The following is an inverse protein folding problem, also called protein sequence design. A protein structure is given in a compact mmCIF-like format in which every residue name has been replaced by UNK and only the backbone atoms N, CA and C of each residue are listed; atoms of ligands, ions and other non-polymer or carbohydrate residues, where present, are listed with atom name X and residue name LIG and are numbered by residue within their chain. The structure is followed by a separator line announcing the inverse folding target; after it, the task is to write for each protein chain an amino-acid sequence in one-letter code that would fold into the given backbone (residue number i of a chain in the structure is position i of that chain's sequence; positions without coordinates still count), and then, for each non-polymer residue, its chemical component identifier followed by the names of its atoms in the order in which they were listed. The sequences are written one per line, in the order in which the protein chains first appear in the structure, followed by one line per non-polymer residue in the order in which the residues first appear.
data_IF_414655267627
#
_entry.id   IF_414655267627
#
_cell.length_a   1.000
_cell.length_b   1.000
_cell.length_c   1.000
_cell.angle_alpha   90.00
_cell.angle_beta   90.00
_cell.angle_gamma   90.00
#
_symmetry.space_group_name_H-M   'P 1'
#
loop_
_entity.id
_entity.type
_entity.pdbx_description
1 polymer ?
#
# COMPACT_ATOMS: atom_id res chain seq x y z
N UNK A 1 -29.46 -1.89 25.36
CA UNK A 1 -28.27 -2.19 25.44
C UNK A 1 -27.15 -1.37 24.56
N UNK A 2 -26.27 -0.79 25.10
CA UNK A 2 -25.49 0.39 24.25
C UNK A 2 -24.27 -1.08 23.82
N UNK A 3 -24.46 -0.93 22.54
CA UNK A 3 -23.34 -1.96 21.72
C UNK A 3 -22.26 -0.70 21.77
N UNK A 4 -21.16 -1.44 22.32
CA UNK A 4 -20.16 -0.19 22.29
C UNK A 4 -19.38 -0.19 20.94
N UNK A 5 -18.90 0.68 20.32
CA UNK A 5 -18.41 1.25 19.08
C UNK A 5 -17.18 1.60 18.83
N UNK A 6 -16.54 1.32 17.89
CA UNK A 6 -14.87 2.09 17.60
C UNK A 6 -14.43 2.06 16.36
N UNK A 7 -13.68 3.10 16.18
CA UNK A 7 -13.13 3.21 14.51
C UNK A 7 -11.47 2.44 14.66
N UNK A 8 -11.47 1.96 13.49
CA UNK A 8 -10.41 1.03 12.78
C UNK A 8 -10.34 1.40 11.37
N UNK A 9 -8.89 0.92 10.83
CA UNK A 9 -8.49 0.96 9.43
C UNK A 9 -8.41 -0.70 9.01
N UNK A 10 -9.63 -0.70 7.45
CA UNK A 10 -9.37 -2.13 7.17
C UNK A 10 -7.89 -2.49 7.31
N UNK A 11 -7.58 -3.83 7.22
CA UNK A 11 -6.26 -4.02 6.59
C UNK A 11 -5.96 -5.08 6.04
N UNK A 12 -7.32 -6.21 5.92
CA UNK A 12 -7.57 -6.93 5.00
C UNK A 12 -8.58 -7.55 4.84
N UNK A 13 -8.98 -7.81 3.68
CA UNK A 13 -10.33 -9.00 3.18
C UNK A 13 -10.51 -9.81 2.62
N UNK A 14 -11.34 -10.94 3.02
CA UNK A 14 -11.52 -12.55 2.79
C UNK A 14 -12.57 -12.79 2.57
N UNK A 15 -12.64 -13.41 1.94
CA UNK A 15 -14.41 -14.23 1.98
C UNK A 15 -15.48 -13.44 2.43
N UNK A 16 -15.79 -12.33 2.60
CA UNK A 16 -16.73 -11.27 3.31
C UNK A 16 -16.80 -10.98 4.41
N UNK A 17 -15.39 -11.34 4.96
CA UNK A 17 -14.73 -10.87 6.24
C UNK A 17 -13.82 -9.48 6.13
N UNK A 18 -13.65 -8.64 6.74
CA UNK A 18 -13.00 -7.44 6.68
C UNK A 18 -11.88 -7.88 8.57
N UNK A 19 -11.04 -7.21 8.45
CA UNK A 19 -10.24 -7.59 9.60
C UNK A 19 -9.45 -6.21 9.66
N UNK A 20 -10.42 -5.32 11.05
CA UNK A 20 -10.34 -4.10 11.22
C UNK A 20 -9.10 -3.97 12.39
N UNK A 21 -8.01 -2.98 12.05
CA UNK A 21 -7.18 -2.74 13.46
C UNK A 21 -7.62 -1.17 14.03
N UNK A 22 -8.35 -1.36 15.21
CA UNK A 22 -8.53 -0.17 15.94
C UNK A 22 -7.67 1.24 15.89
N UNK A 23 -8.12 2.08 15.97
CA UNK A 23 -7.10 3.33 16.11
C UNK A 23 -6.12 3.72 17.10
N UNK A 24 -6.93 3.04 18.49
CA UNK A 24 -6.04 3.28 19.73
C UNK A 24 -5.53 1.79 20.34
N UNK A 25 -4.89 0.89 19.65
CA UNK A 25 -4.50 -0.31 20.72
C UNK A 25 -3.52 -0.81 19.36
N UNK A 26 -3.31 -1.54 20.22
CA UNK A 26 -1.31 -2.18 19.66
C UNK A 26 -2.00 -3.75 19.60
N UNK A 27 -1.51 -3.97 18.03
CA UNK A 27 -1.81 -5.51 18.04
C UNK A 27 -3.25 -6.18 18.47
N UNK A 28 -3.76 -5.48 18.14
CA UNK A 28 -5.10 -5.76 18.34
C UNK A 28 -5.95 -5.67 16.77
N UNK A 29 -6.97 -7.17 16.60
CA UNK A 29 -7.24 -7.15 15.29
C UNK A 29 -9.23 -7.78 15.27
N UNK A 30 -9.62 -6.74 14.84
CA UNK A 30 -11.42 -7.63 14.63
C UNK A 30 -11.67 -7.94 13.98
N UNK A 31 -12.38 -8.84 13.66
CA UNK A 31 -12.94 -9.58 12.11
C UNK A 31 -14.25 -9.11 12.50
N UNK A 32 -14.84 -8.48 10.99
CA UNK A 32 -16.05 -7.91 10.96
C UNK A 32 -16.42 -8.29 9.69
N UNK A 33 -18.01 -7.91 9.74
CA UNK A 33 -18.90 -8.53 8.99
C UNK A 33 -18.85 -7.04 8.32
N UNK A 34 -19.46 -6.75 7.52
CA UNK A 34 -20.31 -5.93 6.79
C UNK A 34 -21.81 -5.97 6.90
N UNK A 35 -22.28 -4.41 7.58
CA UNK A 35 -24.13 -4.98 7.82
C UNK A 35 -24.52 -4.84 5.96
N UNK A 36 -25.63 -5.28 6.11
CA UNK A 36 -26.16 -5.78 4.55
C UNK A 36 -26.99 -3.96 4.07
N UNK A 37 -26.84 -2.64 5.20
CA UNK A 37 -27.34 -1.83 4.56
C UNK A 37 -26.17 -1.15 3.88
N UNK A 38 -25.16 -1.50 3.92
CA UNK A 38 -24.12 -1.45 2.46
C UNK A 38 -24.43 -2.09 1.38
N UNK A 39 -25.28 -2.99 1.38
CA UNK A 39 -25.61 -4.02 -0.37
C UNK A 39 -26.60 -2.64 -0.63
N UNK A 40 -27.54 -1.54 -0.01
CA UNK A 40 -28.34 -0.58 -0.26
C UNK A 40 -27.45 0.45 -1.42
N UNK A 41 -26.44 0.94 -0.30
CA UNK A 41 -25.70 1.80 -0.72
C UNK A 41 -24.59 2.06 -1.96
N UNK A 42 -24.48 0.81 -2.76
CA UNK A 42 -23.88 0.53 -3.39
C UNK A 42 -22.11 0.34 -3.29
N UNK A 43 -21.41 0.94 -1.73
CA UNK A 43 -20.60 1.29 -1.54
C UNK A 43 -19.51 -0.29 -0.68
N UNK A 44 -18.51 -0.73 -1.27
CA UNK A 44 -18.34 -1.87 -0.65
C UNK A 44 -16.93 -1.35 -0.07
N UNK A 45 -16.91 -2.01 1.02
CA UNK A 45 -15.64 -1.90 1.52
C UNK A 45 -14.27 -2.14 1.37
N UNK A 46 -13.53 -1.16 1.30
CA UNK A 46 -12.19 -1.36 0.42
C UNK A 46 -11.01 -1.84 1.86
N UNK A 47 -9.64 -2.00 1.70
CA UNK A 47 -8.40 -2.01 2.63
C UNK A 47 -8.53 -0.83 2.62
N UNK A 48 -7.42 -0.17 3.28
CA UNK A 48 -7.27 1.10 4.03
C UNK A 48 -8.31 2.06 4.40
N UNK A 49 -10.01 1.56 4.12
CA UNK A 49 -10.73 1.99 4.81
C UNK A 49 -11.13 2.64 5.91
N UNK A 50 -11.00 3.56 6.39
CA UNK A 50 -11.58 3.99 8.23
C UNK A 50 -12.84 3.70 7.96
N UNK A 51 -13.23 2.89 9.65
CA UNK A 51 -14.72 2.46 9.17
C UNK A 51 -15.09 2.23 10.82
N UNK A 52 -16.59 2.85 11.43
CA UNK A 52 -17.25 2.51 12.90
C UNK A 52 -17.12 0.41 12.63
N UNK A 53 -17.04 0.47 13.79
CA UNK A 53 -17.22 -1.12 13.99
C UNK A 53 -18.21 -1.41 15.44
N UNK A 54 -19.05 -1.62 15.27
CA UNK A 54 -19.82 -2.07 16.71
C UNK A 54 -18.98 -3.28 17.13
N UNK A 55 -18.91 -3.72 17.71
CA UNK A 55 -18.75 -4.88 18.85
C UNK A 55 -19.79 -6.21 19.21
N UNK A 56 -19.22 -7.34 18.67
CA UNK A 56 -20.58 -8.39 19.18
C UNK A 56 -19.68 -8.75 20.35
N UNK A 57 -18.21 -9.66 20.11
CA UNK A 57 -17.58 -10.28 21.29
C UNK A 57 -16.17 -9.69 21.60
N UNK A 58 -16.12 -8.79 22.76
CA UNK A 58 -14.78 -8.43 22.98
C UNK A 58 -13.77 -9.23 23.41
N UNK A 59 -14.69 -10.73 23.87
CA UNK A 59 -13.07 -11.99 24.40
C UNK A 59 -13.27 -12.45 22.66
N UNK A 60 -13.83 -12.66 21.65
CA UNK A 60 -13.88 -13.75 20.49
C UNK A 60 -13.07 -12.61 19.28
N UNK A 61 -13.02 -11.02 19.27
CA UNK A 61 -12.53 -9.88 18.75
C UNK A 61 -13.80 -10.02 17.70
N UNK A 62 -14.34 -9.98 17.58
CA UNK A 62 -15.54 -10.02 16.52
C UNK A 62 -16.48 -8.60 16.55
N UNK A 63 -17.26 -8.79 15.59
CA UNK A 63 -17.72 -7.31 15.09
C UNK A 63 -18.76 -6.93 13.81
N UNK A 64 -18.97 -6.46 13.46
CA UNK A 64 -19.90 -5.75 12.47
C UNK A 64 -19.44 -4.18 12.09
N UNK A 65 -19.05 -3.94 10.67
CA UNK A 65 -19.17 -2.82 9.96
C UNK A 65 -20.26 -1.96 9.83
N UNK A 66 -20.17 -0.53 10.59
CA UNK A 66 -21.42 -0.30 10.46
C UNK A 66 -21.63 1.22 9.53
N UNK A 67 -20.61 1.88 9.31
CA UNK A 67 -20.08 3.06 8.67
C UNK A 67 -18.71 2.64 8.08
N UNK A 68 -18.93 2.92 6.87
CA UNK A 68 -17.69 3.91 6.47
C UNK A 68 -17.40 5.17 6.39
N UNK A 69 -16.23 5.45 6.44
CA UNK A 69 -16.14 7.11 6.99
C UNK A 69 -15.33 7.59 5.71
N UNK A 70 -15.35 9.23 5.77
CA UNK A 70 -15.13 9.38 4.16
C UNK A 70 -14.08 8.92 3.76
N UNK A 71 -13.90 8.64 2.48
CA UNK A 71 -12.27 8.55 2.15
C UNK A 71 -11.95 10.21 1.43
N UNK A 72 -10.47 9.51 1.53
CA UNK A 72 -9.82 10.73 1.05
C UNK A 72 -9.70 10.44 -0.59
N UNK A 73 -9.44 8.95 -0.62
CA UNK A 73 -9.19 8.36 -1.87
C UNK A 73 -9.60 7.05 -2.23
N UNK A 74 -9.76 6.75 -3.64
CA UNK A 74 -9.78 4.83 -3.91
C UNK A 74 -9.06 4.81 -5.08
N UNK A 75 -7.78 4.12 -4.69
CA UNK A 75 -7.31 3.45 -6.17
C UNK A 75 -8.39 2.32 -6.71
N UNK A 76 -8.79 2.16 -7.94
CA UNK A 76 -9.04 1.25 -8.40
C UNK A 76 -7.88 -0.03 -9.01
N UNK A 77 -6.60 -0.37 -9.05
CA UNK A 77 -6.05 -0.63 -9.00
C UNK A 77 -4.47 -0.51 -8.34
N UNK A 78 -4.22 -1.41 -7.41
CA UNK A 78 -5.15 -2.23 -6.11
C UNK A 78 -6.14 -1.29 -6.07
N UNK A 79 -7.41 -1.88 -5.37
CA UNK A 79 -8.37 -1.59 -4.71
C UNK A 79 -8.35 -0.95 -3.11
N UNK A 80 -7.33 0.00 -3.05
CA UNK A 80 -7.30 0.35 -1.67
C UNK A 80 -7.36 1.71 -1.78
N UNK A 81 -8.15 2.15 -0.24
CA UNK A 81 -8.49 4.01 0.12
C UNK A 81 -7.64 4.35 0.92
N UNK A 82 -7.56 5.87 0.91
CA UNK A 82 -6.96 6.35 1.86
C UNK A 82 -5.12 6.42 1.52
N UNK A 83 -4.98 6.32 0.44
CA UNK A 83 -3.45 5.79 0.24
C UNK A 83 -3.05 7.58 0.12
N UNK A 84 -1.81 7.40 0.64
CA UNK A 84 -1.25 8.63 0.56
C UNK A 84 0.19 8.50 -0.56
N UNK A 85 0.52 7.94 -0.60
CA UNK A 85 1.72 7.47 -2.17
C UNK A 85 1.64 6.08 -2.62
N UNK A 86 2.09 5.97 -3.48
CA UNK A 86 2.51 5.18 -4.37
C UNK A 86 3.98 4.35 -4.51
N UNK A 87 4.22 3.34 -4.25
CA UNK A 87 5.64 2.80 -4.53
C UNK A 87 5.85 1.96 -5.68
N UNK A 88 6.24 2.18 -6.59
CA UNK A 88 6.45 1.56 -7.98
C UNK A 88 8.32 0.92 -7.92
N UNK A 89 8.44 -0.79 -7.83
CA UNK A 89 9.19 -1.24 -7.35
C UNK A 89 9.42 -2.24 -8.95
N UNK A 90 10.83 -1.41 -9.10
CA UNK A 90 11.36 -2.33 -10.90
C UNK A 90 12.41 -2.87 -10.33
N UNK A 91 13.38 -3.85 -11.16
CA UNK A 91 14.40 -4.89 -11.20
C UNK A 91 15.29 -4.12 -12.32
N UNK A 92 16.43 -3.34 -11.95
CA UNK A 92 17.34 -3.08 -12.94
C UNK A 92 17.53 -4.14 -13.99
N UNK A 93 17.80 -4.89 -13.42
CA UNK A 93 18.44 -6.66 -14.34
C UNK A 93 17.33 -7.65 -13.89
N UNK A 94 17.08 -8.54 -14.06
CA UNK A 94 16.34 -10.02 -13.61
C UNK A 94 15.21 -9.86 -13.05
N UNK A 95 13.79 -9.81 -13.42
CA UNK A 95 14.10 -9.64 -14.96
C UNK A 95 14.27 -8.39 -15.71
N UNK A 96 14.81 -8.19 -16.84
CA UNK A 96 14.80 -7.16 -17.28
C UNK A 96 13.73 -6.32 -17.34
N UNK A 97 14.06 -4.63 -17.23
CA UNK A 97 12.95 -3.70 -16.46
C UNK A 97 12.28 -3.93 -18.61
N UNK A 98 10.81 -3.29 -18.01
CA UNK A 98 10.08 -2.68 -19.47
C UNK A 98 9.79 -1.65 -19.06
N UNK A 99 10.50 -0.79 -19.33
CA UNK A 99 10.43 0.87 -19.08
C UNK A 99 8.69 1.22 -19.73
N UNK A 100 8.29 0.43 -20.57
CA UNK A 100 6.82 1.30 -20.78
C UNK A 100 5.55 0.66 -19.97
N UNK A 101 6.39 -0.36 -19.46
CA UNK A 101 5.19 -0.85 -18.51
C UNK A 101 5.57 0.59 -17.11
N UNK A 102 6.51 0.21 -16.53
CA UNK A 102 7.16 1.39 -15.83
C UNK A 102 6.09 2.53 -16.02
N UNK A 103 6.43 3.44 -17.37
CA UNK A 103 5.56 4.61 -17.64
C UNK A 103 4.42 4.51 -17.24
N UNK A 104 3.68 3.23 -17.69
CA UNK A 104 2.14 3.36 -17.64
C UNK A 104 1.85 2.97 -16.45
N UNK A 105 2.27 2.51 -15.34
CA UNK A 105 2.21 2.70 -13.83
C UNK A 105 2.27 3.88 -13.30
N UNK A 106 3.47 4.77 -13.57
CA UNK A 106 3.39 6.23 -13.61
C UNK A 106 2.26 7.33 -13.60
N UNK A 107 1.75 6.98 -15.53
CA UNK A 107 0.52 7.62 -15.18
C UNK A 107 -0.56 7.21 -14.92
N UNK A 108 -1.18 6.05 -14.45
CA UNK A 108 -1.73 5.40 -14.12
C UNK A 108 -2.52 6.02 -12.34
N UNK A 109 -1.03 5.96 -11.76
CA UNK A 109 -1.16 6.95 -10.08
C UNK A 109 -1.12 8.42 -10.60
N UNK A 110 -0.82 9.02 -11.51
CA UNK A 110 -0.66 10.85 -11.87
C UNK A 110 -1.80 10.63 -11.87
N UNK A 111 -3.32 9.81 -12.52
CA UNK A 111 -4.35 9.92 -13.20
C UNK A 111 -4.89 9.80 -11.48
N UNK A 112 -4.69 9.31 -10.60
CA UNK A 112 -5.22 8.83 -9.31
C UNK A 112 -4.91 9.78 -8.64
N UNK A 113 -4.16 11.32 -8.74
CA UNK A 113 -3.18 11.84 -8.03
C UNK A 113 -3.08 11.57 -6.62
N UNK A 114 -1.80 10.33 -6.95
CA UNK A 114 -1.58 9.74 -5.94
C UNK A 114 0.18 10.01 -5.96
N UNK A 115 0.93 10.87 -5.12
CA UNK A 115 2.16 10.95 -5.51
C UNK A 115 3.31 9.31 -5.47
N UNK A 116 4.27 9.09 -6.17
CA UNK A 116 4.72 8.04 -6.73
C UNK A 116 6.37 8.73 -6.72
N UNK A 117 6.52 7.24 -5.76
CA UNK A 117 7.93 7.31 -5.87
C UNK A 117 8.74 5.40 -6.66
N UNK A 118 9.53 5.57 -7.42
CA UNK A 118 10.17 4.37 -7.86
C UNK A 118 11.41 4.41 -6.83
N UNK A 119 11.06 2.92 -6.89
CA UNK A 119 12.37 2.17 -6.53
C UNK A 119 12.36 1.32 -7.24
N UNK A 120 14.36 0.87 -7.88
CA UNK A 120 15.02 0.14 -8.28
C UNK A 120 15.40 -0.49 -7.35
N UNK A 121 15.30 -1.90 -7.48
CA UNK A 121 16.01 -2.68 -6.73
C UNK A 121 16.97 -3.50 -7.69
N UNK A 122 17.73 -4.55 -6.96
CA UNK A 122 18.67 -5.31 -7.99
C UNK A 122 19.66 -4.07 -8.43
N UNK A 123 20.16 -2.94 -7.93
CA UNK A 123 21.21 -2.21 -8.75
C UNK A 123 22.08 -2.45 -8.68
N UNK A 124 22.95 -4.01 -8.09
CA UNK A 124 23.96 -4.79 -8.22
C UNK A 124 24.36 -5.56 -9.71
N UNK A 125 23.12 -5.88 -9.42
CA UNK A 125 22.86 -6.44 -11.43
C UNK A 125 23.53 -5.73 -12.81
N UNK A 126 23.71 -4.17 -12.09
CA UNK A 126 24.34 -3.30 -13.57
C UNK A 126 25.33 -2.22 -12.90
N UNK A 127 25.83 -2.19 -13.78
CA UNK A 127 27.10 -0.64 -13.50
C UNK A 127 26.71 0.57 -12.75
N UNK A 128 27.45 0.55 -12.21
CA UNK A 128 27.01 1.89 -11.57
C UNK A 128 26.77 3.48 -12.15
N UNK A 129 26.95 3.47 -13.23
CA UNK A 129 26.85 4.31 -14.72
C UNK A 129 25.40 4.05 -15.33
N UNK A 130 25.33 3.15 -15.25
CA UNK A 130 23.71 3.03 -15.83
C UNK A 130 22.64 2.77 -14.76
N UNK A 131 23.18 2.33 -14.09
CA UNK A 131 22.20 2.85 -12.77
C UNK A 131 21.48 4.19 -12.62
N UNK A 132 22.68 5.20 -12.41
CA UNK A 132 22.68 6.63 -12.43
C UNK A 132 21.87 7.22 -13.74
N UNK A 133 22.10 6.70 -14.76
CA UNK A 133 21.38 7.53 -16.28
C UNK A 133 20.00 6.85 -16.19
N UNK A 134 19.49 5.90 -15.93
CA UNK A 134 18.29 5.26 -15.61
C UNK A 134 17.69 6.37 -14.09
N UNK A 135 18.15 6.60 -13.03
CA UNK A 135 17.68 7.54 -12.00
C UNK A 135 17.28 8.82 -12.37
N UNK A 136 18.41 9.60 -13.33
CA UNK A 136 18.73 10.55 -13.85
C UNK A 136 17.24 11.00 -14.48
N UNK A 137 16.93 9.98 -15.25
CA UNK A 137 15.75 10.34 -16.58
C UNK A 137 14.60 10.41 -15.82
N UNK A 138 14.08 9.59 -14.85
CA UNK A 138 13.00 9.26 -13.58
C UNK A 138 13.04 11.04 -13.12
N UNK A 139 14.27 11.11 -12.65
CA UNK A 139 14.38 12.20 -11.36
C UNK A 139 14.16 13.74 -11.99
N UNK A 140 14.79 13.74 -13.54
CA UNK A 140 14.42 14.88 -14.10
C UNK A 140 12.81 15.03 -14.73
N UNK A 141 12.42 13.79 -14.50
CA UNK A 141 10.55 14.15 -14.30
C UNK A 141 10.05 14.33 -13.46
N UNK A 142 11.02 14.32 -12.19
CA UNK A 142 10.40 15.19 -10.92
C UNK A 142 9.84 13.62 -9.99
N UNK A 143 10.26 12.86 -10.40
CA UNK A 143 9.94 11.42 -9.09
C UNK A 143 11.10 11.40 -8.16
N UNK A 144 10.53 10.95 -7.23
CA UNK A 144 11.54 10.33 -6.64
C UNK A 144 12.31 9.05 -6.72
N UNK A 145 13.43 8.71 -6.86
CA UNK A 145 13.85 7.76 -7.23
C UNK A 145 15.10 7.00 -6.14
N UNK A 146 15.31 5.80 -5.93
CA UNK A 146 16.04 5.02 -4.91
C UNK A 146 16.45 3.98 -5.78
N UNK A 147 17.28 3.64 -5.19
CA UNK A 147 18.79 2.31 -5.73
C UNK A 147 18.47 1.93 -4.28
N UNK A 148 17.99 0.39 -4.55
CA UNK A 148 18.16 -0.34 -3.61
C UNK A 148 18.82 -1.55 -4.00
N UNK A 149 19.51 -2.79 -3.03
CA UNK A 149 19.46 -4.18 -2.82
C UNK A 149 19.03 -5.01 -1.77
N UNK A 150 17.74 -5.14 -2.47
CA UNK A 150 17.05 -5.34 -0.81
C UNK A 150 17.46 -6.50 -0.15
N UNK A 151 17.48 -7.48 -0.64
CA UNK A 151 18.47 -8.66 -0.10
C UNK A 151 19.55 -8.47 1.10
N UNK A 152 20.02 -7.47 0.83
CA UNK A 152 21.48 -6.79 1.30
C UNK A 152 21.42 -5.77 2.48
N UNK A 153 20.14 -4.94 1.97
CA UNK A 153 19.64 -3.74 2.91
C UNK A 153 20.45 -2.91 2.86
N UNK A 154 21.03 -2.72 1.36
CA UNK A 154 21.28 -1.68 0.43
C UNK A 154 20.66 -0.27 0.40
N UNK A 155 20.79 0.75 0.43
CA UNK A 155 19.84 1.76 -0.21
C UNK A 155 18.84 1.59 0.92
N UNK A 156 17.79 0.93 1.60
CA UNK A 156 16.25 0.80 1.94
C UNK A 156 16.22 2.11 3.15
N UNK A 157 17.71 2.02 3.94
CA UNK A 157 16.84 3.57 4.37
C UNK A 157 16.86 4.55 4.40
N UNK A 158 17.28 5.10 3.18
CA UNK A 158 16.94 6.52 2.75
C UNK A 158 15.04 6.20 2.47
N UNK A 159 15.11 5.25 1.73
CA UNK A 159 13.69 4.42 1.14
C UNK A 159 13.01 4.35 2.49
N UNK A 160 12.96 4.07 3.40
CA UNK A 160 12.68 3.65 5.32
C UNK A 160 12.04 5.02 5.60
N UNK A 161 13.12 6.05 4.83
CA UNK A 161 12.53 7.40 5.94
C UNK A 161 11.68 7.98 4.99
N UNK A 162 11.31 8.09 3.18
CA UNK A 162 10.90 8.72 2.26
C UNK A 162 9.02 8.34 2.80
N UNK A 163 8.64 6.83 3.51
CA UNK A 163 7.51 6.15 3.69
C UNK A 163 7.32 6.12 4.79
N UNK A 164 7.97 6.74 5.86
CA UNK A 164 7.80 6.83 7.10
C UNK A 164 6.20 7.30 7.41
N UNK A 165 5.68 7.30 7.98
CA UNK A 165 4.22 7.97 8.77
C UNK A 165 3.17 8.02 7.53
N UNK A 166 3.47 6.95 6.02
CA UNK A 166 2.62 6.72 5.05
C UNK A 166 1.50 6.01 5.08
N UNK A 167 0.41 6.36 4.35
CA UNK A 167 0.11 4.55 3.50
C UNK A 167 0.33 4.66 2.18
N UNK A 168 1.56 3.74 1.87
CA UNK A 168 1.84 3.19 1.07
C UNK A 168 1.40 2.33 0.15
N UNK A 169 1.11 1.82 -0.93
CA UNK A 169 0.60 1.10 -1.82
C UNK A 169 1.86 0.62 -2.69
N UNK A 170 2.63 -0.23 -2.62
CA UNK A 170 3.50 -1.20 -3.51
C UNK A 170 2.56 -1.65 -5.01
N UNK A 171 3.74 -1.39 -6.12
CA UNK A 171 3.38 -1.79 -7.24
C UNK A 171 4.41 -2.15 -7.76
N UNK A 172 4.34 -3.28 -9.15
CA UNK A 172 5.70 -3.39 -9.99
C UNK A 172 5.23 -5.13 -10.60
N UNK A 173 5.85 -5.42 -11.57
CA UNK A 173 5.85 -6.60 -11.98
C UNK A 173 6.59 -7.76 -10.96
N UNK A 174 6.39 -8.92 -11.49
CA UNK A 174 6.69 -10.22 -10.65
C UNK A 174 7.81 -10.51 -10.74
N UNK A 175 8.75 -10.82 -9.82
CA UNK A 175 10.11 -11.13 -9.82
C UNK A 175 11.03 -9.65 -9.48
N UNK A 176 10.57 -8.75 -9.17
CA UNK A 176 11.99 -7.39 -9.05
C UNK A 176 11.93 -6.98 -7.45
N UNK A 177 11.31 -7.86 -6.62
CA UNK A 177 11.87 -7.56 -5.17
C UNK A 177 10.91 -7.65 -4.20
N UNK A 178 9.55 -7.16 -4.60
CA UNK A 178 8.27 -5.97 -3.51
C UNK A 178 8.45 -7.10 -2.15
N UNK A 179 8.36 -8.23 -2.51
CA UNK A 179 8.24 -8.76 -0.71
C UNK A 179 9.91 -9.09 -0.36
N UNK A 180 10.56 -9.17 -0.87
CA UNK A 180 11.95 -8.55 -0.13
C UNK A 180 12.52 -7.01 -0.11
N UNK A 181 11.97 -5.93 -0.56
CA UNK A 181 11.67 -4.75 0.03
C UNK A 181 11.02 -4.78 1.40
N UNK A 182 9.30 -5.25 1.31
CA UNK A 182 9.34 -4.93 2.33
C UNK A 182 9.23 -5.77 3.60
N UNK A 183 9.82 -6.99 3.63
CA UNK A 183 11.15 -7.41 4.81
C UNK A 183 11.92 -7.00 4.98
N UNK A 184 12.69 -6.12 4.15
CA UNK A 184 13.45 -5.40 4.80
C UNK A 184 13.56 -3.73 5.34
N UNK A 185 12.14 -3.56 4.94
CA UNK A 185 11.24 -2.51 6.03
C UNK A 185 10.94 -2.71 7.63
N UNK A 186 10.99 -4.08 7.68
CA UNK A 186 10.44 -4.34 9.04
C UNK A 186 11.69 -4.62 10.02
#
# INVERSE_FOLDING_TARGET
EYRKSMQGKIMKGVGGFYYIHPHNTVNTIYECKAKGAFRNQKIKPAVGDDVEIEIISEQDKTGNIVEILPRENLLIRPAVANVDQAVIVFALADPKPNYNLLDRFLIMMGQQGVETLICFNKSDLVSGQEAKEICDIYAGAGYQVFLTVAKENVGVDAFREAIRGKTSVFAGPSGVGKSSMLNALH
#
